data_IF_798112252672
#
_entry.id   IF_798112252672
#
_cell.length_a   1.000
_cell.length_b   1.000
_cell.length_c   1.000
_cell.angle_alpha   90.00
_cell.angle_beta   90.00
_cell.angle_gamma   90.00
#
_symmetry.space_group_name_H-M   'P 1'
#
loop_
_entity.id
_entity.type
_entity.pdbx_description
1 polymer ?
#
# COMPACT_ATOMS: atom_id res chain seq x y z
N UNK A 1 -37.24 28.66 -7.00
CA UNK A 1 -36.80 29.59 -6.88
C UNK A 1 -35.61 29.23 -5.84
N UNK A 2 -35.89 28.68 -5.00
CA UNK A 2 -34.85 27.95 -3.69
C UNK A 2 -34.06 26.78 -4.01
N UNK A 3 -34.29 26.40 -5.39
CA UNK A 3 -33.45 24.87 -5.39
C UNK A 3 -32.19 25.20 -5.80
N UNK A 4 -31.57 26.48 -6.09
CA UNK A 4 -30.58 26.48 -6.42
C UNK A 4 -29.33 26.39 -5.48
N UNK A 5 -30.21 26.47 -4.16
CA UNK A 5 -29.41 26.14 -2.75
C UNK A 5 -28.92 25.04 -2.88
N UNK A 6 -29.47 23.87 -3.18
CA UNK A 6 -29.03 22.38 -2.98
C UNK A 6 -28.42 21.95 -3.83
N UNK A 7 -28.04 22.37 -5.07
CA UNK A 7 -26.98 22.03 -6.23
C UNK A 7 -25.80 22.29 -6.12
N UNK A 8 -25.76 23.68 -5.27
CA UNK A 8 -24.10 23.80 -4.98
C UNK A 8 -23.65 22.93 -3.40
N UNK A 9 -24.71 22.45 -2.42
CA UNK A 9 -24.37 21.82 -1.58
C UNK A 9 -23.77 20.16 -2.02
N UNK A 10 -24.44 20.04 -2.69
CA UNK A 10 -24.34 18.66 -3.77
C UNK A 10 -22.97 18.57 -4.38
N UNK A 11 -22.76 19.34 -5.04
CA UNK A 11 -21.17 19.94 -5.71
C UNK A 11 -19.99 19.88 -4.63
N UNK A 12 -20.00 20.63 -3.73
CA UNK A 12 -19.46 20.58 -2.81
C UNK A 12 -18.82 19.36 -1.98
N UNK A 13 -19.96 18.15 -2.02
CA UNK A 13 -19.85 17.15 -1.30
C UNK A 13 -19.02 16.21 -1.97
N UNK A 14 -19.15 16.65 -3.72
CA UNK A 14 -18.62 15.67 -4.34
C UNK A 14 -16.95 15.56 -4.33
N UNK A 15 -16.62 17.11 -4.23
CA UNK A 15 -15.31 16.92 -4.06
C UNK A 15 -14.59 16.41 -2.91
N UNK A 16 -14.79 16.37 -1.85
CA UNK A 16 -14.68 16.25 -0.44
C UNK A 16 -14.33 14.21 -0.18
N UNK A 17 -15.00 13.62 -1.18
CA UNK A 17 -15.18 12.30 -1.04
C UNK A 17 -14.27 11.79 -1.98
N UNK A 18 -13.01 12.51 -2.63
CA UNK A 18 -12.11 12.14 -4.18
C UNK A 18 -10.61 11.67 -3.82
N UNK A 19 -10.49 11.30 -2.14
CA UNK A 19 -9.28 10.89 -2.05
C UNK A 19 -9.09 9.18 -1.67
N UNK A 20 -8.60 8.81 -3.13
CA UNK A 20 -8.50 7.50 -3.35
C UNK A 20 -6.84 7.17 -3.01
N UNK A 21 -6.83 5.92 -2.01
CA UNK A 21 -4.93 5.49 -2.63
C UNK A 21 -4.89 4.86 -4.07
N UNK A 22 -3.34 5.35 -4.31
CA UNK A 22 -2.93 5.00 -5.52
C UNK A 22 -2.96 3.95 -5.82
N UNK A 23 -3.04 3.07 -6.39
CA UNK A 23 -2.67 1.76 -7.31
C UNK A 23 -1.50 1.59 -7.57
N UNK A 24 -0.91 1.10 -7.89
CA UNK A 24 0.52 0.79 -8.26
C UNK A 24 0.83 -0.56 -8.28
N UNK A 25 1.68 -1.01 -9.72
CA UNK A 25 1.62 -2.27 -10.11
C UNK A 25 3.32 -2.58 -9.98
N UNK A 26 4.05 -3.49 -9.59
CA UNK A 26 5.63 -3.72 -9.97
C UNK A 26 5.94 -5.22 -8.63
N UNK A 27 6.78 -5.01 -8.73
CA UNK A 27 7.88 -6.23 -8.04
C UNK A 27 8.04 -5.59 -6.48
N UNK A 28 7.60 -6.92 -5.83
CA UNK A 28 7.98 -6.36 -4.46
C UNK A 28 9.21 -7.85 -4.01
N UNK A 29 9.81 -7.38 -3.10
CA UNK A 29 10.82 -8.34 -2.10
C UNK A 29 10.67 -8.29 -0.52
N UNK A 30 10.97 -8.74 0.39
CA UNK A 30 11.03 -8.61 1.59
C UNK A 30 12.58 -8.67 2.61
N UNK A 31 12.50 -8.07 3.39
CA UNK A 31 13.66 -8.31 4.42
C UNK A 31 13.10 -7.72 5.59
N UNK A 32 14.45 -7.93 7.21
CA UNK A 32 13.82 -8.35 7.90
C UNK A 32 13.10 -7.23 8.55
N UNK A 33 13.54 -6.05 7.95
CA UNK A 33 12.45 -4.58 8.17
C UNK A 33 13.16 -4.12 9.59
N UNK A 34 12.40 -3.23 9.75
CA UNK A 34 12.65 -2.35 10.88
C UNK A 34 11.35 -2.28 11.43
N UNK A 35 11.84 -2.39 13.20
CA UNK A 35 10.34 -2.48 14.07
C UNK A 35 10.58 -3.66 14.63
N UNK A 36 9.57 -4.46 15.58
CA UNK A 36 9.30 -5.50 16.09
C UNK A 36 9.08 -6.56 15.32
N UNK A 37 9.76 -7.87 15.32
CA UNK A 37 9.71 -9.11 15.01
C UNK A 37 8.12 -9.46 14.95
N UNK A 38 7.89 -10.01 13.63
CA UNK A 38 6.38 -10.51 13.99
C UNK A 38 5.21 -9.08 13.10
N UNK A 39 5.61 -8.35 12.98
CA UNK A 39 5.21 -7.23 12.67
C UNK A 39 4.47 -7.24 10.95
N UNK A 40 3.65 -6.99 10.39
CA UNK A 40 3.76 -6.75 9.08
C UNK A 40 3.55 -5.43 8.68
N UNK A 41 5.44 -5.09 8.45
CA UNK A 41 5.84 -3.59 8.01
C UNK A 41 6.30 -3.88 6.39
N UNK A 42 6.21 -2.68 5.95
CA UNK A 42 6.94 -2.65 4.49
C UNK A 42 7.82 -1.69 4.31
N UNK A 43 8.71 -1.16 3.02
CA UNK A 43 9.52 0.15 3.32
C UNK A 43 8.71 0.59 1.66
N UNK A 44 8.61 1.63 1.59
CA UNK A 44 7.94 2.65 0.39
C UNK A 44 8.61 3.51 0.23
N UNK A 45 8.68 4.32 -1.16
CA UNK A 45 9.48 5.51 -1.29
C UNK A 45 9.03 6.79 -1.04
N UNK A 46 7.55 6.87 -0.73
CA UNK A 46 7.27 8.09 -1.20
C UNK A 46 5.65 7.96 0.15
N UNK A 47 4.91 6.78 0.17
CA UNK A 47 3.84 6.82 0.55
C UNK A 47 4.39 6.80 2.66
N UNK A 48 3.32 7.96 3.23
CA UNK A 48 3.90 8.31 4.62
C UNK A 48 4.03 7.25 5.54
N UNK A 49 5.12 7.54 6.29
CA UNK A 49 5.00 6.40 7.74
C UNK A 49 3.90 6.68 8.48
N UNK A 50 3.91 4.95 8.76
CA UNK A 50 2.61 4.32 9.13
C UNK A 50 1.08 4.52 8.31
N UNK A 51 1.28 4.72 7.28
CA UNK A 51 -0.04 4.40 6.66
C UNK A 51 0.02 3.00 6.51
N UNK A 52 -1.13 2.37 6.00
CA UNK A 52 -1.13 1.32 5.21
C UNK A 52 -1.31 1.03 3.94
N UNK A 53 -0.63 -0.18 3.51
CA UNK A 53 -0.36 -0.62 1.98
C UNK A 53 -1.18 -1.63 1.89
N UNK A 54 -2.15 -2.05 1.25
CA UNK A 54 -2.43 -3.50 0.74
C UNK A 54 -1.94 -3.78 -0.01
N UNK A 55 -0.98 -5.20 -0.47
CA UNK A 55 -0.28 -5.72 -1.36
C UNK A 55 -1.43 -6.97 -1.16
N UNK A 56 -1.72 -7.16 -2.45
CA UNK A 56 -1.93 -8.01 -3.38
C UNK A 56 -0.95 -9.02 -4.04
N UNK A 57 -0.81 -10.23 -4.03
CA UNK A 57 0.12 -11.45 -5.06
C UNK A 57 -0.80 -12.49 -4.90
N UNK A 58 -1.35 -12.58 -6.09
CA UNK A 58 -2.07 -13.98 -6.66
C UNK A 58 -3.64 -13.84 -5.68
N UNK A 59 -3.59 -14.72 -4.86
CA UNK A 59 -4.95 -15.36 -4.47
C UNK A 59 -4.75 -14.52 -2.54
N UNK A 60 -3.50 -13.91 -2.72
CA UNK A 60 -3.48 -13.67 -1.83
C UNK A 60 -3.40 -12.03 -1.17
N UNK A 61 -3.92 -11.63 0.29
CA UNK A 61 -3.56 -10.02 0.03
C UNK A 61 -3.21 -9.98 1.53
N UNK A 62 -2.65 -8.56 1.47
CA UNK A 62 -2.43 -8.34 2.92
C UNK A 62 -2.14 -7.13 3.45
N UNK A 63 -2.10 -6.61 4.40
CA UNK A 63 -1.79 -4.95 4.51
C UNK A 63 -0.86 -4.51 5.62
N UNK A 64 0.50 -3.63 5.27
CA UNK A 64 1.55 -3.94 6.16
C UNK A 64 1.69 -2.18 6.30
N UNK A 65 2.45 -1.58 7.58
CA UNK A 65 2.60 -0.16 7.81
C UNK A 65 3.82 -0.05 7.08
N UNK A 66 3.54 1.45 7.06
CA UNK A 66 5.09 1.89 6.38
C UNK A 66 6.19 2.21 7.35
N UNK A 67 6.84 1.96 7.70
CA UNK A 67 8.30 2.64 8.34
C UNK A 67 9.65 2.25 7.91
N UNK A 68 9.86 2.47 6.64
CA UNK A 68 11.32 2.34 6.03
C UNK A 68 10.77 2.94 4.72
N UNK A 69 12.12 3.86 3.77
CA UNK A 69 11.83 3.85 2.78
C UNK A 69 12.99 3.01 2.19
N UNK A 70 12.62 3.00 0.51
CA UNK A 70 12.86 1.81 -0.13
C UNK A 70 11.32 1.41 -0.98
N UNK A 71 11.88 0.31 -1.75
CA UNK A 71 13.37 -0.24 -2.31
C UNK A 71 13.88 0.44 -3.18
N UNK A 72 14.99 0.93 -3.41
CA UNK A 72 15.26 1.73 -4.77
C UNK A 72 16.05 0.62 -5.85
N UNK A 73 15.49 -0.38 -5.88
CA UNK A 73 16.06 -0.98 -7.32
C UNK A 73 14.85 -1.09 -8.40
N UNK A 74 15.11 -0.68 -9.54
CA UNK A 74 14.46 -0.58 -10.45
C UNK A 74 13.24 -1.57 -10.87
N UNK A 75 12.27 -1.10 -10.66
CA UNK A 75 11.57 -2.00 -10.65
C UNK A 75 10.05 -2.52 -10.05
N UNK A 76 10.83 -2.44 -8.40
CA UNK A 76 10.48 -2.82 -7.10
C UNK A 76 9.56 -1.76 -6.62
N UNK A 77 8.69 -1.76 -5.68
CA UNK A 77 7.67 -0.93 -5.34
C UNK A 77 7.79 -1.18 -3.92
N UNK A 78 8.11 -2.33 -3.50
CA UNK A 78 8.11 -2.21 -2.07
C UNK A 78 8.81 -3.61 -1.44
N UNK A 79 8.93 -3.50 -0.23
CA UNK A 79 9.45 -4.34 0.46
C UNK A 79 8.86 -4.87 1.91
N UNK A 80 8.89 -6.15 1.83
CA UNK A 80 7.41 -6.54 3.17
C UNK A 80 8.14 -7.12 3.88
N UNK A 81 8.06 -7.20 5.13
CA UNK A 81 8.76 -8.02 6.49
C UNK A 81 8.46 -9.59 6.10
N UNK A 82 9.11 -9.97 6.74
CA UNK A 82 9.00 -11.68 6.35
C UNK A 82 8.08 -12.22 7.42
N UNK A 83 7.31 -11.62 8.14
CA UNK A 83 6.10 -11.96 8.35
C UNK A 83 4.95 -11.68 7.05
N UNK A 84 4.81 -10.60 6.38
CA UNK A 84 4.13 -10.00 5.65
C UNK A 84 4.16 -11.03 4.51
N UNK A 85 5.84 -11.33 4.07
CA UNK A 85 5.99 -12.25 2.94
C UNK A 85 5.52 -13.30 3.04
N UNK A 86 5.55 -14.26 3.99
CA UNK A 86 4.92 -15.27 4.54
C UNK A 86 3.48 -15.72 4.52
N UNK A 87 3.06 -14.07 4.81
CA UNK A 87 1.35 -14.68 4.81
C UNK A 87 1.30 -14.45 3.64
N UNK A 88 1.76 -13.60 2.40
CA UNK A 88 1.35 -13.40 1.00
C UNK A 88 2.04 -14.94 0.46
N UNK A 89 2.56 -15.94 0.35
CA UNK A 89 3.18 -16.99 0.39
C UNK A 89 4.01 -17.01 -0.44
N UNK A 90 5.24 -15.63 -0.45
CA UNK A 90 5.99 -15.14 -1.95
C UNK A 90 7.59 -15.77 -0.80
N UNK A 91 7.70 -16.14 -0.13
CA UNK A 91 9.18 -17.07 0.40
C UNK A 91 9.72 -17.42 -0.58
N UNK A 92 9.29 -18.36 -0.75
CA UNK A 92 10.46 -19.10 -1.85
C UNK A 92 10.88 -18.57 -3.15
N UNK A 93 9.71 -17.69 -3.56
CA UNK A 93 10.01 -16.85 -4.51
C UNK A 93 11.12 -15.72 -4.65
N UNK A 94 10.54 -15.49 -4.01
CA UNK A 94 11.97 -14.06 -2.91
C UNK A 94 11.41 -12.62 -3.52
N UNK A 95 10.85 -12.64 -4.96
CA UNK A 95 10.90 -11.26 -5.32
C UNK A 95 10.05 -11.74 -6.43
N UNK A 96 8.58 -11.21 -6.57
CA UNK A 96 6.91 -11.33 -6.97
C UNK A 96 6.52 -9.86 -7.75
N UNK A 97 5.80 -10.25 -8.82
CA UNK A 97 4.88 -8.93 -8.94
C UNK A 97 3.48 -9.23 -8.54
N UNK A 98 3.25 -7.99 -7.78
CA UNK A 98 2.14 -7.65 -7.01
C UNK A 98 1.58 -6.48 -7.37
N UNK A 99 0.49 -5.99 -6.88
CA UNK A 99 0.10 -5.02 -7.09
C UNK A 99 -0.54 -4.48 -5.68
N UNK A 100 -0.39 -3.37 -5.43
CA UNK A 100 -0.65 -2.38 -3.83
C UNK A 100 -1.50 -1.10 -4.01
N UNK A 101 -2.40 -0.79 -2.75
CA UNK A 101 -2.87 0.07 -3.14
C UNK A 101 -3.09 1.16 -1.51
#
# INVERSE_FOLDING_TARGET
>A
MDMHIAIVLAGALLLLGSSVARAESGKASYYHGVGKSGEMTCAHRSRPFGSMIRVSYRNHSIQCRVNDRGPFVRGRIIDVSITAARALGMMQAGVVAVSIE
#
